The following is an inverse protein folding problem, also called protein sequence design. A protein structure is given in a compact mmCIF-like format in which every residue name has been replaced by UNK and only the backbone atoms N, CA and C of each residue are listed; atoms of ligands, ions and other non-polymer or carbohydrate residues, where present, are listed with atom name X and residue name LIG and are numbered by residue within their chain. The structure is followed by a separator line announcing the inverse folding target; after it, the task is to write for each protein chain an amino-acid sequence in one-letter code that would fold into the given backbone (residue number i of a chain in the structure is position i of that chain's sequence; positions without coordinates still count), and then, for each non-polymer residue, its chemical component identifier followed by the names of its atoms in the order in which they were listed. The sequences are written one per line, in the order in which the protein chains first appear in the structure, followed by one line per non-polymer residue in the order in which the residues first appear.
data_IF_591971666807
#
_entry.id   IF_591971666807
#
_cell.length_a   1.000
_cell.length_b   1.000
_cell.length_c   1.000
_cell.angle_alpha   90.00
_cell.angle_beta   90.00
_cell.angle_gamma   90.00
#
_symmetry.space_group_name_H-M   'P 1'
#
loop_
_entity.id
_entity.type
_entity.pdbx_description
1 polymer ?
#
# COMPACT_ATOMS: atom_id res chain seq x y z
N UNK A 1 45.52 -18.00 -49.77
CA UNK A 1 46.02 -16.57 -49.96
C UNK A 1 45.65 -16.20 -48.29
N UNK A 2 46.34 -15.76 -47.78
CA UNK A 2 46.45 -15.22 -46.59
C UNK A 2 45.42 -15.97 -45.14
N UNK A 3 45.84 -16.88 -44.54
CA UNK A 3 47.30 -16.93 -43.40
C UNK A 3 46.79 -15.75 -41.79
N UNK A 4 46.90 -16.48 -40.76
CA UNK A 4 47.69 -17.14 -39.32
C UNK A 4 47.57 -15.57 -38.55
N UNK A 5 47.65 -15.50 -37.27
CA UNK A 5 47.73 -14.71 -36.11
C UNK A 5 47.62 -14.32 -35.40
N UNK A 6 46.95 -14.12 -33.90
CA UNK A 6 48.28 -14.29 -32.94
C UNK A 6 48.84 -13.64 -32.27
N UNK A 7 48.50 -12.63 -31.55
CA UNK A 7 49.80 -12.67 -30.48
C UNK A 7 48.87 -11.89 -28.97
N UNK A 8 48.68 -12.40 -27.87
CA UNK A 8 49.12 -11.86 -26.47
C UNK A 8 50.12 -10.89 -26.38
N UNK A 9 49.64 -9.81 -25.52
CA UNK A 9 50.62 -9.26 -24.63
C UNK A 9 50.68 -9.22 -22.99
N UNK A 10 51.62 -10.45 -22.22
CA UNK A 10 51.85 -10.01 -20.60
C UNK A 10 52.68 -8.77 -20.71
N UNK A 11 52.73 -7.81 -19.59
CA UNK A 11 53.73 -7.34 -19.05
C UNK A 11 53.39 -7.28 -17.31
N UNK A 12 54.26 -7.92 -16.91
CA UNK A 12 54.80 -7.69 -15.36
C UNK A 12 55.06 -6.64 -14.69
N UNK A 13 54.36 -6.90 -13.32
CA UNK A 13 54.26 -6.18 -11.95
C UNK A 13 55.89 -5.47 -11.60
N UNK A 14 56.07 -4.23 -10.99
CA UNK A 14 56.51 -4.73 -9.59
C UNK A 14 56.28 -3.08 -8.86
N UNK A 15 56.85 -2.57 -7.57
CA UNK A 15 55.59 -2.57 -6.94
C UNK A 15 55.96 -0.69 -5.62
N UNK A 16 55.15 -0.63 -4.70
CA UNK A 16 55.19 0.35 -3.84
C UNK A 16 55.18 1.88 -3.94
N UNK A 17 54.55 2.72 -3.00
CA UNK A 17 54.23 2.68 -1.39
C UNK A 17 52.56 2.67 -1.38
N UNK A 18 52.83 2.08 0.13
CA UNK A 18 51.45 1.98 0.78
C UNK A 18 50.76 3.48 1.67
N UNK A 19 49.59 4.11 1.50
CA UNK A 19 49.01 4.58 2.18
C UNK A 19 48.18 4.04 3.53
N UNK A 20 48.46 3.85 4.94
CA UNK A 20 47.75 3.33 5.62
C UNK A 20 46.66 4.17 6.23
N UNK A 21 45.18 4.26 5.36
CA UNK A 21 44.10 4.43 6.13
C UNK A 21 43.44 3.15 6.94
N UNK A 22 43.68 3.52 8.45
CA UNK A 22 42.98 2.82 10.09
C UNK A 22 41.43 3.37 9.59
N UNK A 23 40.41 2.60 9.23
CA UNK A 23 38.91 3.19 9.80
C UNK A 23 38.80 1.63 10.11
N UNK A 24 37.99 1.42 11.10
CA UNK A 24 37.11 0.59 12.29
C UNK A 24 35.97 -0.14 11.06
N UNK A 25 36.44 -1.71 11.67
CA UNK A 25 35.31 -2.74 11.48
C UNK A 25 34.16 -2.21 12.06
N UNK A 26 33.22 -1.78 11.99
CA UNK A 26 31.80 -1.67 11.93
C UNK A 26 31.20 -2.94 11.39
N UNK A 27 31.06 -3.77 11.76
CA UNK A 27 30.58 -5.59 10.90
C UNK A 27 28.83 -5.12 11.60
N UNK A 28 28.26 -4.46 9.59
CA UNK A 28 26.91 -4.29 9.83
C UNK A 28 26.42 -5.81 9.31
N UNK A 29 25.49 -6.27 10.36
CA UNK A 29 25.15 -7.77 10.45
C UNK A 29 23.65 -7.19 9.11
N UNK A 30 24.00 -8.18 8.25
CA UNK A 30 23.15 -8.26 6.87
C UNK A 30 21.70 -8.72 7.32
N UNK A 31 20.53 -8.06 7.14
CA UNK A 31 19.39 -8.45 7.28
C UNK A 31 19.02 -9.74 6.49
N UNK A 32 18.88 -10.84 7.49
CA UNK A 32 18.55 -12.40 7.03
C UNK A 32 17.20 -12.39 6.11
N UNK A 33 17.12 -12.32 4.85
CA UNK A 33 15.34 -12.91 4.65
C UNK A 33 15.05 -14.36 4.49
N UNK A 34 14.02 -14.70 4.82
CA UNK A 34 13.68 -15.60 4.40
C UNK A 34 12.23 -15.66 4.04
N UNK A 35 11.71 -16.00 2.70
CA UNK A 35 10.66 -16.30 2.24
C UNK A 35 9.86 -17.21 2.06
N UNK A 36 9.23 -17.90 2.95
CA UNK A 36 8.00 -19.11 3.14
C UNK A 36 7.23 -18.83 2.09
N UNK A 37 7.06 -19.99 1.46
CA UNK A 37 5.17 -20.60 0.99
C UNK A 37 4.90 -21.31 2.19
N UNK A 38 3.93 -21.56 2.09
CA UNK A 38 3.09 -22.75 3.33
C UNK A 38 2.00 -23.17 1.83
N UNK A 39 2.56 -24.60 1.40
CA UNK A 39 2.05 -25.75 0.98
C UNK A 39 0.94 -25.76 1.88
N UNK A 40 -0.59 -25.98 1.84
CA UNK A 40 -1.53 -26.42 2.74
C UNK A 40 -1.81 -28.08 2.20
N UNK A 41 -1.18 -28.96 3.30
CA UNK A 41 -1.58 -30.21 2.94
C UNK A 41 -2.75 -30.50 3.68
N UNK A 42 -3.66 -31.04 2.51
CA UNK A 42 -5.27 -31.65 2.95
C UNK A 42 -5.49 -32.70 4.26
N UNK A 43 -6.04 -32.66 5.22
CA UNK A 43 -5.68 -33.97 6.58
C UNK A 43 -6.57 -35.14 5.53
N UNK A 44 -5.54 -36.27 6.06
CA UNK A 44 -6.16 -38.10 5.18
C UNK A 44 -6.75 -37.69 6.86
N UNK A 45 -8.74 -38.32 6.31
CA UNK A 45 -9.51 -38.73 7.42
C UNK A 45 -8.97 -40.19 8.16
N UNK A 46 -9.30 -40.39 9.51
CA UNK A 46 -9.60 -41.77 9.65
C UNK A 46 -10.42 -40.91 11.05
N UNK A 47 -11.56 -42.06 11.61
CA UNK A 47 -12.18 -41.44 13.14
C UNK A 47 -12.09 -42.31 14.30
N UNK A 48 -12.00 -41.75 15.29
CA UNK A 48 -12.36 -42.43 16.74
C UNK A 48 -12.11 -41.54 17.65
N UNK A 49 -13.75 -41.14 18.35
CA UNK A 49 -14.42 -40.85 19.09
C UNK A 49 -13.29 -40.13 20.84
N UNK A 50 -13.35 -38.98 21.27
CA UNK A 50 -14.13 -39.28 22.47
C UNK A 50 -13.82 -37.99 23.25
N UNK A 51 -14.64 -37.16 23.57
CA UNK A 51 -14.44 -36.43 24.60
C UNK A 51 -13.59 -34.92 24.77
N UNK A 52 -14.19 -33.58 24.10
CA UNK A 52 -14.12 -32.55 24.96
C UNK A 52 -15.34 -31.12 25.21
N UNK A 53 -15.11 -30.93 26.21
CA UNK A 53 -16.31 -30.26 27.07
C UNK A 53 -16.74 -29.36 26.03
N UNK A 54 -17.81 -28.34 26.12
CA UNK A 54 -17.66 -26.59 25.01
C UNK A 54 -16.97 -26.13 25.63
N UNK A 55 -16.66 -25.08 24.85
CA UNK A 55 -16.08 -23.68 25.17
C UNK A 55 -17.43 -22.82 26.01
N UNK A 56 -17.36 -22.69 27.57
CA UNK A 56 -17.70 -21.28 27.67
C UNK A 56 -17.75 -20.24 27.11
N UNK A 57 -18.78 -19.51 27.52
CA UNK A 57 -19.11 -18.39 26.81
C UNK A 57 -18.19 -17.46 27.41
N UNK A 58 -17.28 -16.70 26.69
CA UNK A 58 -16.44 -15.40 26.96
C UNK A 58 -17.33 -14.55 27.10
N UNK A 59 -17.27 -13.93 27.95
CA UNK A 59 -18.10 -12.60 28.44
C UNK A 59 -16.99 -11.50 28.07
N UNK A 60 -17.62 -10.49 26.82
CA UNK A 60 -16.78 -9.65 26.59
C UNK A 60 -16.84 -8.24 27.30
N UNK A 61 -15.43 -8.55 27.90
CA UNK A 61 -15.32 -7.57 28.99
C UNK A 61 -14.90 -5.88 28.33
N UNK A 62 -15.74 -5.14 27.68
CA UNK A 62 -15.47 -3.93 27.56
C UNK A 62 -15.25 -3.24 28.78
N UNK A 63 -14.17 -2.78 29.10
CA UNK A 63 -13.37 -1.77 29.93
C UNK A 63 -13.84 -0.44 29.38
N UNK A 64 -15.27 -0.07 29.61
CA UNK A 64 -15.45 1.34 29.33
C UNK A 64 -14.59 2.65 30.13
N UNK A 65 -13.41 3.11 29.15
CA UNK A 65 -12.27 3.95 29.94
C UNK A 65 -13.06 5.28 29.41
N UNK A 66 -13.54 6.05 30.66
CA UNK A 66 -14.35 7.34 30.39
C UNK A 66 -12.81 8.28 29.46
N UNK A 67 -13.08 8.04 28.24
CA UNK A 67 -11.94 9.46 28.11
C UNK A 67 -12.94 10.96 27.77
N UNK A 68 -12.59 11.84 29.11
CA UNK A 68 -12.52 12.95 28.88
C UNK A 68 -12.54 13.04 27.16
N UNK A 69 -13.09 14.15 26.51
CA UNK A 69 -12.89 14.59 24.97
C UNK A 69 -12.27 15.59 25.54
N UNK A 70 -10.96 15.54 25.31
CA UNK A 70 -10.41 17.12 25.03
C UNK A 70 -10.79 17.07 23.83
N UNK A 71 -11.31 17.87 23.19
CA UNK A 71 -11.24 18.22 21.46
C UNK A 71 -10.33 18.19 20.68
N UNK A 72 -9.86 17.75 19.98
CA UNK A 72 -8.78 17.74 19.01
C UNK A 72 -8.98 18.25 18.21
N UNK A 73 -7.99 19.90 17.42
CA UNK A 73 -8.69 20.74 16.95
C UNK A 73 -9.06 20.01 15.50
N UNK A 74 -10.05 20.54 14.86
CA UNK A 74 -10.34 20.39 13.27
C UNK A 74 -9.41 20.37 12.58
N UNK A 75 -8.96 19.15 11.88
CA UNK A 75 -7.60 19.25 10.80
C UNK A 75 -8.53 20.23 10.16
N UNK A 76 -8.13 21.41 9.33
CA UNK A 76 -8.82 22.07 8.31
C UNK A 76 -8.71 21.23 7.36
N UNK A 77 -9.92 20.86 6.73
CA UNK A 77 -9.98 20.35 5.57
C UNK A 77 -9.30 21.60 4.31
N UNK A 78 -8.20 20.85 3.13
CA UNK A 78 -8.35 22.21 2.13
C UNK A 78 -8.58 22.80 1.34
N UNK A 79 -8.99 23.55 1.59
CA UNK A 79 -10.52 24.79 0.58
C UNK A 79 -10.05 23.82 -1.00
N UNK A 80 -10.86 23.29 -1.21
CA UNK A 80 -11.18 22.84 -2.34
C UNK A 80 -11.42 24.19 -3.24
N UNK A 81 -10.53 23.80 -4.46
CA UNK A 81 -10.56 25.24 -5.71
C UNK A 81 -11.88 25.04 -6.28
N UNK A 82 -12.29 26.05 -6.73
CA UNK A 82 -13.79 26.49 -7.50
C UNK A 82 -13.35 25.49 -8.52
N UNK A 83 -12.52 25.55 -9.24
CA UNK A 83 -12.03 24.43 -10.28
C UNK A 83 -12.24 22.79 -9.83
N UNK A 84 -11.69 22.51 -8.66
CA UNK A 84 -12.02 20.91 -8.26
C UNK A 84 -13.44 20.98 -8.10
N UNK A 85 -14.37 21.89 -7.05
CA UNK A 85 -15.59 21.64 -7.15
C UNK A 85 -16.53 21.33 -8.27
N UNK A 86 -16.42 22.34 -9.56
CA UNK A 86 -16.99 21.90 -10.78
C UNK A 86 -16.79 21.06 -11.34
N UNK A 87 -15.55 20.65 -11.49
CA UNK A 87 -15.63 19.51 -12.30
C UNK A 87 -16.07 17.79 -10.78
N UNK A 88 -15.95 18.17 -9.98
CA UNK A 88 -16.45 16.90 -8.78
C UNK A 88 -17.53 17.02 -8.86
N UNK A 89 -18.68 18.12 -9.27
CA UNK A 89 -19.99 18.06 -9.34
C UNK A 89 -20.34 17.44 -10.89
N UNK A 90 -19.84 18.03 -12.04
CA UNK A 90 -20.27 16.81 -13.49
C UNK A 90 -19.60 15.62 -13.10
N UNK A 91 -18.68 15.04 -12.19
CA UNK A 91 -18.55 14.00 -11.75
C UNK A 91 -19.33 13.52 -11.29
N UNK A 92 -20.28 13.65 -10.35
CA UNK A 92 -21.19 13.64 -9.63
C UNK A 92 -22.54 13.03 -10.43
N UNK A 93 -22.91 14.06 -11.36
CA UNK A 93 -23.74 13.90 -12.33
C UNK A 93 -23.30 13.05 -13.76
N UNK A 94 -22.04 12.51 -14.06
CA UNK A 94 -22.15 11.54 -14.57
C UNK A 94 -21.62 9.96 -13.62
N UNK A 95 -21.99 9.97 -12.48
CA UNK A 95 -22.06 9.00 -11.81
C UNK A 95 -23.62 8.83 -11.19
N UNK A 96 -24.43 9.66 -11.55
CA UNK A 96 -25.51 9.33 -11.03
C UNK A 96 -26.66 9.45 -12.27
N UNK A 97 -26.33 9.90 -12.94
CA UNK A 97 -27.53 9.59 -14.44
C UNK A 97 -26.62 8.86 -15.54
N UNK A 98 -25.32 8.60 -15.85
CA UNK A 98 -24.83 8.21 -16.77
C UNK A 98 -24.31 6.48 -16.52
N UNK A 99 -23.49 6.72 -14.70
CA UNK A 99 -22.99 5.25 -14.89
C UNK A 99 -23.23 5.08 -13.45
N UNK A 100 -24.30 4.99 -12.95
CA UNK A 100 -24.78 4.57 -11.30
C UNK A 100 -24.02 2.97 -11.25
N UNK A 101 -23.57 2.89 -9.96
CA UNK A 101 -23.00 1.48 -9.63
C UNK A 101 -24.15 0.31 -9.70
N UNK A 102 -23.80 -0.06 -10.45
CA UNK A 102 -25.26 -0.69 -11.36
C UNK A 102 -25.03 -2.42 -10.44
N UNK A 103 -24.06 -2.64 -10.23
CA UNK A 103 -24.02 -3.91 -9.73
C UNK A 103 -23.13 -4.50 -8.35
N UNK A 104 -23.13 -5.05 -7.53
CA UNK A 104 -22.56 -4.51 -6.10
C UNK A 104 -20.71 -4.95 -6.11
N UNK A 105 -20.21 -5.72 -7.70
CA UNK A 105 -18.94 -5.60 -7.47
C UNK A 105 -18.20 -4.54 -7.65
N UNK A 106 -18.94 -3.43 -8.35
CA UNK A 106 -18.83 -1.76 -8.44
C UNK A 106 -19.23 -0.75 -7.59
N UNK A 107 -20.14 -1.82 -6.26
CA UNK A 107 -21.01 -0.49 -5.66
C UNK A 107 -19.75 -0.19 -4.19
N UNK A 108 -19.37 0.91 -4.09
CA UNK A 108 -18.48 1.31 -2.59
C UNK A 108 -19.31 0.54 -1.43
N UNK A 109 -20.68 0.94 -1.60
CA UNK A 109 -21.62 0.06 -0.10
C UNK A 109 -21.24 -0.95 0.17
N UNK A 110 -20.68 -2.03 -0.77
CA UNK A 110 -20.44 -3.29 -0.79
C UNK A 110 -18.73 -3.83 -0.63
N UNK A 111 -18.45 -2.92 -1.60
CA UNK A 111 -17.00 -3.32 -2.42
C UNK A 111 -16.13 -3.08 -0.67
N UNK A 112 -16.40 -1.57 0.03
CA UNK A 112 -15.89 -0.91 1.24
C UNK A 112 -16.39 -1.56 2.46
N UNK A 113 -17.63 -2.66 2.42
CA UNK A 113 -17.69 -3.30 3.63
C UNK A 113 -17.08 -3.53 4.53
N UNK A 114 -17.19 -3.98 5.74
CA UNK A 114 -16.20 -5.40 6.36
C UNK A 114 -15.08 -4.68 7.19
N UNK A 115 -14.38 -5.29 6.47
CA UNK A 115 -12.59 -5.65 7.16
C UNK A 115 -12.40 -4.86 5.65
N UNK A 116 -13.04 -4.43 4.38
CA UNK A 116 -13.24 -3.89 2.85
C UNK A 116 -12.92 -2.23 3.26
N UNK A 117 -13.61 -1.81 4.31
CA UNK A 117 -13.69 -0.34 4.82
C UNK A 117 -12.05 0.08 4.51
N UNK A 118 -11.87 1.65 4.29
CA UNK A 118 -10.91 1.98 4.37
C UNK A 118 -10.53 2.65 5.90
N UNK A 119 -9.59 2.61 5.72
CA UNK A 119 -8.59 3.40 7.75
C UNK A 119 -7.90 4.13 7.38
N UNK A 120 -9.05 5.38 7.19
CA UNK A 120 -8.75 6.86 6.84
C UNK A 120 -7.15 7.19 7.54
N UNK A 121 -6.94 6.89 8.51
CA UNK A 121 -6.09 7.65 9.53
C UNK A 121 -5.13 7.04 9.79
N UNK A 122 -3.41 6.95 9.55
CA UNK A 122 -2.23 6.64 9.57
C UNK A 122 -2.07 6.54 10.58
N UNK A 123 -1.49 5.36 11.00
CA UNK A 123 -1.39 4.62 12.85
C UNK A 123 0.65 4.79 12.96
N UNK A 124 0.84 5.89 13.86
CA UNK A 124 2.02 6.26 13.99
C UNK A 124 2.51 4.76 14.83
N UNK A 125 3.88 4.94 14.84
CA UNK A 125 4.25 3.43 15.32
C UNK A 125 3.77 3.45 17.15
N UNK A 126 2.57 2.25 17.03
CA UNK A 126 2.14 2.23 18.20
C UNK A 126 2.64 0.76 18.99
N UNK A 127 2.93 0.51 20.28
CA UNK A 127 3.77 -0.73 20.57
C UNK A 127 2.48 -1.44 21.02
N UNK A 128 2.74 -2.51 20.83
CA UNK A 128 1.77 -3.54 20.89
C UNK A 128 1.84 -4.09 22.23
N UNK A 129 0.67 -4.70 23.02
CA UNK A 129 0.84 -5.73 24.16
C UNK A 129 0.85 -6.81 24.02
N UNK A 130 1.37 -7.68 24.16
CA UNK A 130 1.49 -9.25 24.14
C UNK A 130 0.71 -9.69 25.30
N UNK A 131 -0.49 -10.29 24.48
CA UNK A 131 -1.51 -10.94 25.42
C UNK A 131 -1.59 -12.26 25.67
N UNK A 132 -0.86 -12.93 24.80
CA UNK A 132 -0.60 -14.60 24.51
C UNK A 132 0.73 -14.99 24.40
N UNK A 133 1.30 -15.76 24.96
CA UNK A 133 2.44 -16.23 24.56
C UNK A 133 3.50 -15.54 24.77
N UNK A 134 4.94 -15.52 24.34
CA UNK A 134 5.74 -14.55 23.93
C UNK A 134 6.47 -14.65 22.75
N UNK A 135 6.85 -13.09 22.60
CA UNK A 135 7.76 -13.21 21.11
C UNK A 135 9.19 -14.05 21.05
N UNK A 136 9.19 -14.61 19.71
CA UNK A 136 10.80 -15.75 19.97
C UNK A 136 11.66 -14.73 20.07
N UNK A 137 12.78 -14.99 20.56
CA UNK A 137 14.10 -13.41 20.42
C UNK A 137 14.62 -14.04 18.97
N UNK A 138 14.59 -15.04 18.30
CA UNK A 138 14.56 -15.09 16.89
C UNK A 138 14.13 -14.24 16.14
N UNK A 139 13.00 -14.02 16.33
CA UNK A 139 12.07 -12.91 15.10
C UNK A 139 12.78 -11.38 15.55
N UNK A 140 13.55 -10.87 14.26
CA UNK A 140 14.60 -9.73 14.68
C UNK A 140 13.79 -9.08 13.20
N UNK A 141 12.93 -8.27 12.79
CA UNK A 141 12.62 -7.72 11.66
C UNK A 141 11.49 -7.27 11.61
N UNK A 142 11.50 -6.84 10.54
CA UNK A 142 9.46 -6.37 10.03
C UNK A 142 9.22 -7.13 9.14
N UNK A 143 7.61 -7.46 9.15
CA UNK A 143 6.84 -7.94 8.47
C UNK A 143 5.68 -6.63 7.61
N UNK A 144 5.59 -6.15 6.74
CA UNK A 144 5.02 -5.18 5.66
C UNK A 144 4.22 -6.12 4.65
N UNK A 145 3.30 -5.63 4.57
CA UNK A 145 1.70 -5.61 3.79
C UNK A 145 1.51 -4.56 3.27
N UNK A 146 1.57 -4.83 1.71
CA UNK A 146 0.42 -3.68 0.90
C UNK A 146 -0.56 -4.01 0.97
N UNK A 147 -1.47 -2.93 0.49
CA UNK A 147 -3.00 -3.07 -0.31
C UNK A 147 -3.44 -1.70 -0.43
N UNK A 148 -4.48 -2.03 -1.24
CA UNK A 148 -5.74 -0.53 -1.61
C UNK A 148 -6.28 -0.17 0.13
N UNK A 149 -6.27 1.04 -0.12
CA UNK A 149 -6.70 2.05 0.63
C UNK A 149 -7.29 3.21 0.43
N UNK A 150 -8.30 3.02 0.06
CA UNK A 150 -9.02 4.90 -0.75
C UNK A 150 -8.51 5.75 -0.26
N UNK A 151 -8.20 7.02 -0.06
CA UNK A 151 -7.93 8.07 1.09
C UNK A 151 -9.08 8.90 0.42
N UNK A 152 -9.70 9.21 -0.04
CA UNK A 152 -11.22 9.37 -0.14
C UNK A 152 -12.26 8.52 -0.06
N UNK A 153 -13.48 8.73 0.52
CA UNK A 153 -14.91 7.72 -0.09
C UNK A 153 -15.09 7.87 -1.92
N UNK A 154 -14.68 6.67 -2.56
CA UNK A 154 -15.58 6.98 -3.58
C UNK A 154 -17.03 7.72 -3.83
N UNK A 155 -16.81 8.61 -5.30
CA UNK A 155 -18.42 9.34 -5.21
C UNK A 155 -19.16 8.46 -6.44
N UNK A 156 -18.66 7.41 -6.53
CA UNK A 156 -19.21 6.56 -7.95
C UNK A 156 -18.91 5.09 -8.03
N UNK A 157 -18.48 4.46 -8.77
CA UNK A 157 -17.94 3.04 -8.94
C UNK A 157 -16.95 2.70 -9.00
N UNK A 158 -16.50 1.93 -7.82
CA UNK A 158 -15.36 1.61 -7.44
C UNK A 158 -15.31 -0.15 -6.98
N UNK A 159 -13.62 0.06 -7.85
CA UNK A 159 -12.96 -1.31 -7.73
C UNK A 159 -12.18 -1.82 -6.52
N UNK A 160 -11.78 -2.80 -6.04
CA UNK A 160 -11.06 -3.16 -4.62
C UNK A 160 -9.54 -2.93 -4.94
N UNK A 161 -9.40 -2.92 -6.16
CA UNK A 161 -8.09 -2.48 -7.06
C UNK A 161 -7.48 -1.11 -7.29
N UNK A 162 -8.71 -0.08 -7.15
CA UNK A 162 -8.98 1.05 -7.29
C UNK A 162 -8.08 1.77 -6.58
N UNK A 163 -7.74 1.93 -5.07
CA UNK A 163 -7.57 2.03 -3.64
C UNK A 163 -5.69 2.88 -3.42
N UNK A 164 -5.84 3.63 -2.84
CA UNK A 164 -4.72 4.12 -2.73
C UNK A 164 -3.79 3.04 -2.19
N UNK A 165 -2.65 2.99 -2.71
CA UNK A 165 -1.37 1.84 -1.64
C UNK A 165 -1.53 2.43 -0.65
N UNK A 166 -1.71 1.53 0.49
CA UNK A 166 -1.18 1.62 1.85
C UNK A 166 -0.15 0.38 2.71
N UNK A 167 0.82 0.78 3.47
CA UNK A 167 1.70 0.00 4.02
C UNK A 167 1.31 -0.36 5.13
N UNK A 168 1.20 -1.94 5.70
CA UNK A 168 0.89 -2.13 7.20
C UNK A 168 2.40 -2.69 7.66
N UNK A 169 2.93 -2.13 8.45
CA UNK A 169 4.12 -3.01 9.36
C UNK A 169 4.18 -3.23 10.63
N UNK A 170 4.59 -4.11 10.93
CA UNK A 170 4.98 -4.83 12.58
C UNK A 170 6.53 -5.50 12.24
N UNK A 171 6.91 -4.61 12.87
CA UNK A 171 8.10 -4.57 13.93
C UNK A 171 8.42 -5.19 15.17
N UNK A 172 9.07 -6.49 14.76
CA UNK A 172 9.60 -7.39 16.01
C UNK A 172 10.92 -6.90 16.57
N UNK A 173 11.02 -7.06 17.82
CA UNK A 173 12.68 -6.59 17.80
C UNK A 173 12.85 -6.71 19.30
N UNK A 174 13.87 -7.82 20.22
CA UNK A 174 13.78 -7.54 21.67
C UNK A 174 12.51 -7.83 22.28
N UNK A 175 12.06 -9.18 21.95
CA UNK A 175 10.69 -9.63 22.10
C UNK A 175 9.25 -8.39 22.33
N UNK A 176 9.43 -7.39 21.30
CA UNK A 176 8.36 -6.36 21.63
C UNK A 176 8.27 -6.04 20.07
N UNK A 177 6.88 -5.74 19.97
CA UNK A 177 6.25 -5.54 18.91
C UNK A 177 5.69 -3.97 18.69
N UNK A 178 5.83 -3.08 17.37
CA UNK A 178 5.40 -2.04 17.13
C UNK A 178 4.92 -2.02 15.89
N UNK A 179 3.59 -2.10 15.82
CA UNK A 179 2.73 -1.53 14.75
C UNK A 179 2.57 0.21 13.93
N UNK A 180 2.43 0.17 12.43
CA UNK A 180 2.08 1.32 11.79
C UNK A 180 1.47 1.45 10.57
N UNK A 181 0.91 2.07 10.23
CA UNK A 181 0.55 2.50 8.55
C UNK A 181 0.60 3.51 7.96
N UNK A 182 1.04 3.25 6.54
CA UNK A 182 1.23 4.69 5.85
C UNK A 182 1.05 4.23 4.49
N UNK A 183 0.21 5.46 3.94
CA UNK A 183 0.09 5.62 2.70
C UNK A 183 1.58 5.97 2.09
N UNK A 184 1.79 4.93 0.67
CA UNK A 184 2.55 4.98 -0.21
C UNK A 184 1.98 6.67 -0.94
N UNK A 185 3.44 7.39 -0.89
CA UNK A 185 3.21 8.81 -1.50
C UNK A 185 2.98 9.20 -3.05
N UNK A 186 2.32 8.65 -3.68
CA UNK A 186 1.97 8.52 -5.00
C UNK A 186 2.06 9.68 -5.49
N UNK A 187 1.89 10.15 -7.15
CA UNK A 187 1.68 11.33 -7.71
C UNK A 187 0.12 11.80 -7.44
N UNK A 188 -0.36 10.25 -7.99
CA UNK A 188 -1.66 10.32 -7.32
C UNK A 188 -2.48 11.01 -6.01
N UNK A 189 -1.54 10.09 -5.13
CA UNK A 189 -1.90 10.46 -3.84
C UNK A 189 -1.76 11.51 -3.34
N UNK A 190 -0.82 12.15 -3.97
CA UNK A 190 -0.37 14.10 -3.41
C UNK A 190 -1.21 14.65 -4.29
N UNK A 191 -1.42 14.43 -4.86
CA UNK A 191 -2.36 15.47 -6.04
C UNK A 191 -3.94 15.55 -5.51
N UNK A 192 -3.83 14.41 -5.26
CA UNK A 192 -5.70 14.14 -4.56
C UNK A 192 -5.99 15.08 -3.12
N UNK A 193 -4.83 14.96 -2.27
CA UNK A 193 -4.73 15.09 -1.20
C UNK A 193 -4.63 16.42 -1.39
N UNK A 194 -4.07 17.41 -1.83
CA UNK A 194 -3.74 18.58 -2.56
C UNK A 194 -5.12 18.96 -2.67
N UNK A 195 -6.05 18.68 -3.73
CA UNK A 195 -7.20 19.26 -4.18
C UNK A 195 -8.33 18.54 -2.97
N UNK A 196 -7.89 17.83 -2.52
CA UNK A 196 -9.64 17.85 -1.17
C UNK A 196 -9.97 16.64 -1.57
N UNK A 197 -9.95 15.94 -2.81
CA UNK A 197 -11.28 15.50 -3.43
C UNK A 197 -10.33 14.08 -4.68
N UNK A 198 -10.95 13.47 -5.12
CA UNK A 198 -10.46 12.30 -6.06
C UNK A 198 -10.78 13.43 -7.21
N UNK A 199 -9.52 12.76 -8.16
CA UNK A 199 -9.54 14.26 -9.37
C UNK A 199 -8.44 12.68 -10.66
N UNK A 200 -7.99 12.06 -10.18
CA UNK A 200 -7.57 10.97 -11.07
C UNK A 200 -8.67 9.82 -11.24
N UNK A 201 -9.00 9.44 -12.46
CA UNK A 201 -10.12 8.41 -12.75
C UNK A 201 -9.38 7.27 -12.27
N UNK A 202 -10.49 6.23 -12.05
CA UNK A 202 -10.39 4.58 -11.38
C UNK A 202 -10.21 3.75 -12.39
N UNK A 203 -9.04 2.55 -12.86
CA UNK A 203 -9.12 2.37 -14.40
C UNK A 203 -9.73 1.19 -14.19
N UNK A 204 -10.39 0.74 -13.00
CA UNK A 204 -10.83 -0.77 -13.26
C UNK A 204 -12.05 -0.74 -13.06
N UNK A 205 -12.64 0.23 -12.11
CA UNK A 205 -14.35 0.83 -12.14
C UNK A 205 -14.50 1.97 -12.62
N UNK A 206 -14.13 2.73 -13.48
CA UNK A 206 -14.45 4.14 -14.02
C UNK A 206 -14.98 4.35 -15.66
N UNK A 207 -14.96 2.90 -15.84
CA UNK A 207 -15.34 2.39 -17.36
C UNK A 207 -16.01 1.25 -17.43
N UNK A 208 -17.02 1.02 -16.78
CA UNK A 208 -18.17 0.29 -17.13
C UNK A 208 -19.30 0.00 -18.49
N UNK A 209 -18.88 1.11 -19.12
CA UNK A 209 -19.51 1.22 -20.58
C UNK A 209 -19.10 1.83 -21.62
N UNK A 210 -19.44 2.19 -22.97
CA UNK A 210 -19.40 3.41 -23.96
C UNK A 210 -19.54 4.68 -23.36
N UNK A 211 -20.66 4.62 -22.96
CA UNK A 211 -21.20 6.35 -22.32
C UNK A 211 -20.28 6.27 -21.45
N UNK A 212 -20.71 5.64 -20.28
CA UNK A 212 -19.85 5.91 -18.90
C UNK A 212 -17.75 6.59 -19.49
N UNK A 213 -17.13 5.88 -20.41
CA UNK A 213 -16.22 5.66 -20.58
C UNK A 213 -15.44 7.09 -21.54
N UNK A 214 -16.64 7.17 -22.35
CA UNK A 214 -17.11 8.46 -23.32
C UNK A 214 -16.80 9.87 -22.11
N UNK A 215 -17.96 10.23 -21.30
CA UNK A 215 -17.70 11.01 -20.44
C UNK A 215 -16.97 11.24 -19.37
N UNK A 216 -15.91 10.18 -19.28
CA UNK A 216 -14.91 10.28 -18.37
C UNK A 216 -13.75 10.23 -18.52
N UNK A 217 -13.79 9.82 -19.81
CA UNK A 217 -12.44 10.34 -20.52
C UNK A 217 -12.43 11.60 -21.52
N UNK A 218 -13.67 12.27 -21.17
CA UNK A 218 -14.00 13.82 -21.58
C UNK A 218 -13.88 14.70 -20.07
N UNK A 219 -14.17 14.09 -19.25
CA UNK A 219 -13.59 14.86 -17.73
C UNK A 219 -12.23 14.67 -17.34
N UNK A 220 -11.90 13.53 -17.68
CA UNK A 220 -10.56 13.35 -17.63
C UNK A 220 -9.62 14.66 -18.34
N UNK A 221 -9.83 14.70 -19.71
CA UNK A 221 -9.22 15.57 -20.27
C UNK A 221 -9.09 16.83 -20.00
N UNK A 222 -10.54 17.24 -19.48
CA UNK A 222 -10.48 18.81 -18.93
C UNK A 222 -9.83 19.13 -17.94
N UNK A 223 -9.82 17.99 -16.89
CA UNK A 223 -9.21 18.34 -15.65
C UNK A 223 -7.76 18.55 -16.00
N UNK A 224 -7.35 17.43 -16.96
CA UNK A 224 -5.35 17.63 -17.23
C UNK A 224 -5.19 19.13 -18.32
N UNK A 225 -5.90 19.60 -18.84
CA UNK A 225 -5.99 20.92 -19.82
C UNK A 225 -6.55 21.81 -18.85
N UNK A 226 -7.07 21.71 -17.25
CA UNK A 226 -6.94 22.74 -16.34
C UNK A 226 -5.81 22.87 -15.83
N UNK A 227 -4.93 22.07 -15.97
CA UNK A 227 -3.87 21.93 -15.09
C UNK A 227 -3.82 20.71 -13.56
N UNK A 228 -5.06 20.36 -13.47
CA UNK A 228 -5.20 19.51 -12.39
C UNK A 228 -4.35 18.51 -11.76
N UNK A 229 -3.98 18.20 -12.85
CA UNK A 229 -2.78 17.12 -12.62
C UNK A 229 -2.20 16.86 -14.18
N UNK A 230 -1.13 16.33 -14.27
CA UNK A 230 -0.12 15.50 -15.05
C UNK A 230 -0.07 14.30 -15.32
N UNK A 231 -0.98 13.56 -16.06
CA UNK A 231 -0.38 11.99 -16.28
C UNK A 231 0.88 11.52 -16.44
N UNK A 232 1.28 12.45 -17.21
CA UNK A 232 3.43 11.67 -17.38
C UNK A 232 4.07 11.45 -16.01
N UNK A 233 3.39 12.54 -14.94
CA UNK A 233 3.86 12.35 -13.91
C UNK A 233 3.61 10.62 -12.60
N UNK A 234 2.77 10.00 -13.43
CA UNK A 234 2.43 8.76 -13.06
C UNK A 234 0.49 8.91 -12.53
N UNK A 235 -0.01 7.45 -12.87
CA UNK A 235 -1.23 7.48 -12.49
C UNK A 235 -1.81 6.72 -11.29
N UNK A 236 -0.02 6.21 -11.03
CA UNK A 236 0.04 4.53 -9.77
C UNK A 236 -0.77 4.31 -8.80
N UNK A 237 -1.31 3.48 -8.43
CA UNK A 237 -1.79 3.09 -6.85
C UNK A 237 -0.25 2.77 -6.06
N UNK A 238 0.13 2.34 -6.43
CA UNK A 238 1.29 1.20 -5.67
C UNK A 238 0.84 0.51 -4.62
N UNK A 239 -0.32 -0.14 -4.65
CA UNK A 239 -1.27 -1.32 -4.16
C UNK A 239 -0.93 -2.84 -3.96
N UNK A 240 0.11 -3.29 -5.15
CA UNK A 240 -0.12 -4.38 -5.39
C UNK A 240 0.84 -5.02 -4.27
N UNK A 241 2.11 -5.32 -4.46
CA UNK A 241 3.55 -5.90 -4.19
C UNK A 241 4.65 -4.81 -3.59
N UNK A 242 5.09 -5.75 -2.76
CA UNK A 242 6.31 -4.95 -2.63
C UNK A 242 7.49 -5.99 -2.90
N UNK A 243 8.51 -5.43 -3.41
CA UNK A 243 10.37 -6.00 -3.61
C UNK A 243 11.52 -5.25 -2.98
N UNK A 244 11.75 -5.73 -2.06
CA UNK A 244 13.28 -5.59 -0.82
C UNK A 244 14.41 -5.85 -2.00
N UNK A 245 14.87 -4.96 -2.42
CA UNK A 245 15.88 -4.67 -3.67
C UNK A 245 17.19 -3.70 -3.20
N UNK A 246 18.78 -4.35 -2.82
CA UNK A 246 19.38 -3.41 -2.81
C UNK A 246 19.42 -2.40 -1.57
N UNK A 247 18.88 -3.17 -0.26
CA UNK A 247 18.60 -2.18 0.60
C UNK A 247 17.43 -1.04 0.95
N UNK A 248 16.62 -1.49 -0.73
CA UNK A 248 15.41 -0.16 -0.53
C UNK A 248 14.30 -0.91 -0.32
N UNK A 249 13.07 -0.51 -0.42
CA UNK A 249 11.89 -1.01 0.19
C UNK A 249 11.28 -0.83 -1.46
N UNK A 250 10.20 -1.59 -2.14
CA UNK A 250 9.40 -0.54 -3.40
C UNK A 250 8.42 -1.24 -2.65
N UNK A 251 7.20 -0.13 -3.15
CA UNK A 251 6.01 -0.56 -3.23
C UNK A 251 5.82 -0.53 -4.69
N UNK A 252 5.22 -1.57 -5.40
CA UNK A 252 4.73 -2.00 -6.50
C UNK A 252 3.31 -1.94 -6.94
N UNK A 253 2.81 -1.57 -8.33
CA UNK A 253 1.34 -1.21 -9.11
C UNK A 253 1.90 -1.78 -10.44
N UNK A 254 0.81 -1.89 -10.67
CA UNK A 254 0.66 -2.15 -12.42
C UNK A 254 0.50 -1.35 -13.08
N UNK A 255 0.68 0.04 -13.23
CA UNK A 255 0.49 1.15 -14.32
C UNK A 255 1.30 2.15 -13.60
N UNK A 256 2.17 2.08 -13.07
CA UNK A 256 3.41 3.30 -13.00
C UNK A 256 4.67 2.11 -12.17
N UNK A 257 5.94 3.41 -12.61
CA UNK A 257 7.06 2.85 -11.40
C UNK A 257 6.65 2.69 -10.07
N UNK A 258 8.05 1.78 -9.57
CA UNK A 258 8.03 1.12 -8.37
C UNK A 258 8.51 2.98 -7.40
N UNK A 259 7.24 2.73 -6.25
CA UNK A 259 7.79 3.38 -5.34
C UNK A 259 8.53 3.18 -4.11
N UNK A 260 10.19 3.88 -3.75
CA UNK A 260 10.88 3.44 -3.00
C UNK A 260 10.28 4.00 -1.36
#
# INVERSE_FOLDING_TARGET
MYSVSSSSFISTFSPKPSLHLRHSSSSRLLPRINSTVSEERSPISNPSENNVPPPSKYKKLYTRTNRNSVASPAKLRPETTLVTALFTTVEDVINTFIDPPSRPSVDPKHVLSGNFAPVLDELPPTECEIIHGSLPPSLDGAYIRNGPNPQFLPRGPYHLFDGDGMLHAIRISNGKATLCSRYVKTYKYNVEKQAGAQVIPNVFSGFNGVTASVARGALTAFRVLAGQYNPVNGIGLANTSLAFFCNRLFALGESDLPYD
#
